data_IF_605766227801
#
_entry.id   IF_605766227801
#
_cell.length_a   1.000
_cell.length_b   1.000
_cell.length_c   1.000
_cell.angle_alpha   90.00
_cell.angle_beta   90.00
_cell.angle_gamma   90.00
#
_symmetry.space_group_name_H-M   'P 1'
#
loop_
_entity.id
_entity.type
_entity.pdbx_description
1 polymer ?
#
# COMPACT_ATOMS: atom_id res chain seq x y z
N UNK A 1 -6.63 18.37 -12.06
CA UNK A 1 -5.07 18.19 -12.00
C UNK A 1 -4.60 17.09 -12.58
N UNK A 2 -3.66 16.81 -13.13
CA UNK A 2 -2.76 15.86 -13.43
C UNK A 2 -1.75 15.38 -12.24
N UNK A 3 -1.88 14.29 -11.01
CA UNK A 3 -0.70 13.96 -9.98
C UNK A 3 0.45 14.02 -10.94
N UNK A 4 1.27 14.91 -9.42
CA UNK A 4 2.94 15.18 -10.18
C UNK A 4 3.65 13.80 -10.91
N UNK A 5 3.65 12.91 -9.94
CA UNK A 5 3.93 11.50 -10.43
C UNK A 5 4.10 10.82 -11.83
N UNK A 6 2.57 11.05 -12.06
CA UNK A 6 1.83 10.33 -13.15
C UNK A 6 2.74 11.17 -14.17
N UNK A 7 2.89 12.41 -14.20
CA UNK A 7 3.19 13.35 -15.23
C UNK A 7 4.98 13.09 -15.66
N UNK A 8 5.91 12.57 -14.20
CA UNK A 8 6.83 12.51 -14.52
C UNK A 8 7.25 10.94 -15.29
N UNK A 9 5.98 10.34 -14.52
CA UNK A 9 6.41 8.75 -15.03
C UNK A 9 6.61 8.95 -16.77
N UNK A 10 5.38 9.55 -17.50
CA UNK A 10 4.78 9.75 -18.93
C UNK A 10 6.06 10.53 -19.52
N UNK A 11 7.24 11.64 -18.61
CA UNK A 11 7.55 12.57 -19.58
C UNK A 11 8.95 12.15 -19.27
N UNK A 12 9.84 10.98 -18.33
CA UNK A 12 10.39 10.68 -17.85
C UNK A 12 10.95 9.30 -18.07
N UNK A 13 10.53 8.63 -17.28
CA UNK A 13 10.57 7.60 -16.77
C UNK A 13 10.06 6.65 -17.90
N UNK A 14 8.76 6.61 -18.83
CA UNK A 14 8.60 5.64 -19.75
C UNK A 14 9.39 5.96 -21.19
N UNK A 15 10.43 6.70 -21.19
CA UNK A 15 11.22 6.65 -22.03
C UNK A 15 12.54 6.42 -21.28
N UNK A 16 12.95 6.25 -20.54
CA UNK A 16 14.16 5.57 -19.60
C UNK A 16 13.86 4.20 -19.66
N UNK A 17 13.02 3.53 -19.32
CA UNK A 17 12.43 2.26 -19.01
C UNK A 17 12.54 1.30 -20.69
N UNK A 18 11.57 1.93 -21.71
CA UNK A 18 11.84 1.68 -22.92
C UNK A 18 13.59 1.66 -23.53
N UNK A 19 14.16 2.28 -23.15
CA UNK A 19 15.52 2.30 -23.38
C UNK A 19 16.37 1.03 -23.12
N UNK A 20 16.19 1.07 -21.85
CA UNK A 20 16.94 -0.31 -21.20
C UNK A 20 16.73 -1.24 -21.21
N UNK A 21 15.61 -1.30 -21.42
CA UNK A 21 15.34 -3.13 -21.32
C UNK A 21 14.44 -3.17 -23.30
N UNK A 22 14.66 -2.47 -23.88
CA UNK A 22 14.66 -2.51 -25.29
C UNK A 22 13.45 -3.17 -25.52
N UNK A 23 11.87 -2.38 -24.95
CA UNK A 23 11.00 -2.51 -25.49
C UNK A 23 10.48 -1.99 -26.95
N UNK A 24 10.13 -3.28 -27.99
CA UNK A 24 9.44 -2.61 -28.97
C UNK A 24 7.92 -1.98 -29.08
N UNK A 25 7.15 -1.97 -28.15
CA UNK A 25 5.83 -1.17 -27.68
C UNK A 25 5.68 -0.74 -26.68
N UNK A 26 5.43 0.69 -27.14
CA UNK A 26 4.81 1.33 -25.68
C UNK A 26 4.33 0.72 -24.90
N UNK A 27 3.23 -0.21 -25.06
CA UNK A 27 2.21 -1.29 -24.02
C UNK A 27 2.74 -2.16 -23.46
N UNK A 28 4.22 -2.40 -23.73
CA UNK A 28 5.16 -3.55 -22.78
C UNK A 28 5.57 -2.82 -21.67
N UNK A 29 6.28 -1.50 -21.70
CA UNK A 29 6.88 -0.48 -20.83
C UNK A 29 5.97 -1.04 -19.13
N UNK A 30 6.28 -1.38 -18.35
CA UNK A 30 5.77 -1.68 -17.16
C UNK A 30 5.31 -0.14 -16.65
N UNK A 31 3.99 -0.70 -15.79
CA UNK A 31 3.66 0.64 -15.33
C UNK A 31 2.67 0.36 -14.18
N UNK A 32 2.51 1.00 -13.27
CA UNK A 32 1.76 1.09 -11.86
C UNK A 32 0.36 0.97 -12.12
N UNK A 33 -0.65 -0.56 -11.33
CA UNK A 33 -1.31 -0.78 -12.09
C UNK A 33 -2.38 -0.46 -10.78
N UNK A 34 -2.03 -0.46 -9.44
CA UNK A 34 -3.08 -0.05 -8.15
C UNK A 34 -2.15 -0.53 -7.18
N UNK A 35 -2.03 0.35 -6.23
CA UNK A 35 -1.66 0.00 -4.69
C UNK A 35 -2.81 -0.33 -3.75
N UNK A 36 -2.24 -1.51 -2.89
CA UNK A 36 -3.30 -2.00 -2.21
C UNK A 36 -2.37 -1.83 -0.65
N UNK A 37 -3.69 -0.85 0.52
CA UNK A 37 -3.46 -1.06 1.75
C UNK A 37 -4.27 -1.96 2.54
N UNK A 38 -3.45 -2.52 3.47
CA UNK A 38 -4.39 -3.75 4.10
C UNK A 38 -3.89 -3.62 5.45
N UNK A 39 -4.64 -3.81 6.36
CA UNK A 39 -4.18 -3.97 8.29
C UNK A 39 -4.63 -5.31 8.39
N UNK A 40 -4.61 -6.02 9.35
CA UNK A 40 -4.89 -6.97 9.85
C UNK A 40 -4.54 -6.80 11.70
N UNK A 41 -5.74 -6.89 12.33
CA UNK A 41 -5.57 -7.48 13.62
C UNK A 41 -6.00 -7.90 13.84
N UNK A 42 -5.33 -8.47 15.00
CA UNK A 42 -5.47 -9.66 16.25
C UNK A 42 -6.56 -9.77 16.77
N UNK A 43 -6.50 -8.74 17.81
CA UNK A 43 -7.37 -8.36 18.67
C UNK A 43 -8.89 -7.72 17.94
N UNK A 44 -9.23 -7.72 16.74
CA UNK A 44 -10.53 -7.73 16.34
C UNK A 44 -11.43 -8.76 16.98
N UNK A 45 -10.74 -9.86 16.81
CA UNK A 45 -11.37 -11.29 17.42
C UNK A 45 -12.34 -10.86 18.41
N UNK A 46 -11.50 -9.99 19.88
CA UNK A 46 -12.31 -9.92 21.05
C UNK A 46 -12.77 -8.93 20.87
N UNK A 47 -12.25 -7.66 20.30
CA UNK A 47 -12.86 -5.98 19.91
C UNK A 47 -13.01 -5.42 18.31
N UNK A 48 -14.30 -5.57 18.15
CA UNK A 48 -14.77 -5.10 16.30
C UNK A 48 -14.45 -3.56 16.66
N UNK A 49 -14.69 -2.91 17.62
CA UNK A 49 -14.44 -1.32 17.88
C UNK A 49 -13.06 -1.00 17.31
N UNK A 50 -11.68 -2.08 17.55
CA UNK A 50 -10.56 -1.74 17.47
C UNK A 50 -10.16 -1.27 15.52
N UNK A 51 -11.04 -2.48 14.97
CA UNK A 51 -11.12 -2.61 13.39
C UNK A 51 -11.75 -1.41 13.01
N UNK A 52 -12.96 -1.19 13.63
CA UNK A 52 -13.73 0.51 12.89
C UNK A 52 -12.80 1.37 13.26
N UNK A 53 -11.89 1.81 13.65
CA UNK A 53 -11.21 2.58 14.44
C UNK A 53 -10.15 2.49 13.12
N UNK A 54 -9.34 1.54 12.72
CA UNK A 54 -8.34 1.55 11.99
C UNK A 54 -8.91 1.45 10.51
N UNK A 55 -10.00 0.90 10.18
CA UNK A 55 -10.70 1.16 8.86
C UNK A 55 -11.09 2.78 8.58
N UNK A 56 -11.25 3.90 9.64
CA UNK A 56 -11.82 4.73 9.81
C UNK A 56 -10.02 5.25 9.09
N UNK A 57 -9.69 5.54 9.79
CA UNK A 57 -7.80 5.84 9.95
C UNK A 57 -7.05 5.43 8.42
N UNK A 58 -7.79 4.15 7.77
CA UNK A 58 -7.26 3.94 6.48
C UNK A 58 -8.02 4.84 5.68
N UNK A 59 -9.46 4.87 5.94
CA UNK A 59 -10.48 5.61 4.67
C UNK A 59 -9.43 6.74 4.87
N UNK A 60 -9.18 7.46 5.85
CA UNK A 60 -8.58 9.40 6.35
C UNK A 60 -7.24 9.59 5.52
N UNK A 61 -6.59 7.99 6.09
CA UNK A 61 -5.54 8.43 5.05
C UNK A 61 -5.29 8.23 3.29
N UNK A 62 -6.72 7.96 2.78
CA UNK A 62 -6.45 7.53 1.38
C UNK A 62 -7.29 7.54 0.75
N UNK A 63 -7.99 8.58 1.37
CA UNK A 63 -9.28 9.41 0.93
C UNK A 63 -10.27 7.97 0.21
N UNK A 64 -10.22 6.72 0.44
CA UNK A 64 -11.29 5.77 0.27
C UNK A 64 -11.84 4.77 1.07
N UNK A 65 -13.35 4.69 0.98
CA UNK A 65 -13.43 3.90 2.10
C UNK A 65 -12.72 2.18 2.11
N UNK A 66 -12.64 1.66 3.53
CA UNK A 66 -11.86 0.35 3.04
C UNK A 66 -13.26 -0.23 3.28
N UNK A 67 -13.10 -1.80 2.81
CA UNK A 67 -13.49 -2.98 3.04
C UNK A 67 -13.16 -3.47 4.32
N UNK A 68 -13.93 -4.33 4.68
CA UNK A 68 -13.32 -4.80 5.83
C UNK A 68 -13.50 -6.62 5.21
N UNK A 69 -12.41 -7.00 5.94
CA UNK A 69 -11.31 -8.43 5.07
C UNK A 69 -12.32 -9.38 7.00
N UNK A 70 -12.77 -10.63 6.19
CA UNK A 70 -13.17 -11.55 7.21
C UNK A 70 -12.72 -12.98 6.81
N UNK A 71 -11.88 -13.53 8.05
CA UNK A 71 -11.61 -14.90 7.66
C UNK A 71 -11.95 -15.56 6.93
N UNK A 72 -11.73 -16.30 5.48
CA UNK A 72 -11.76 -17.42 4.96
C UNK A 72 -12.15 -18.50 5.72
N UNK A 73 -11.12 -19.74 6.46
CA UNK A 73 -10.77 -20.50 7.27
C UNK A 73 -11.43 -20.70 8.83
N UNK A 74 -11.74 -21.48 9.45
CA UNK A 74 -11.90 -21.57 10.62
C UNK A 74 -10.58 -22.12 11.13
N UNK A 75 -9.58 -21.54 12.32
CA UNK A 75 -8.33 -21.99 12.53
C UNK A 75 -8.49 -22.09 13.95
N UNK A 76 -8.59 -23.09 15.10
CA UNK A 76 -9.08 -22.94 16.51
C UNK A 76 -7.67 -22.58 17.30
N UNK A 77 -6.31 -22.92 16.58
CA UNK A 77 -5.26 -22.22 17.73
C UNK A 77 -5.14 -20.62 17.61
N UNK A 78 -6.15 -20.06 16.57
CA UNK A 78 -6.03 -18.91 16.78
C UNK A 78 -7.40 -18.44 17.35
N UNK A 79 -7.94 -18.95 17.77
CA UNK A 79 -9.40 -18.69 18.14
C UNK A 79 -10.58 -18.30 17.13
N UNK A 80 -10.24 -18.41 15.77
CA UNK A 80 -10.66 -18.01 14.43
C UNK A 80 -11.89 -18.78 14.26
N UNK A 81 -12.77 -17.79 14.00
CA UNK A 81 -14.00 -18.94 13.16
C UNK A 81 -14.32 -18.27 11.77
N UNK A 82 -14.70 -19.11 10.67
CA UNK A 82 -14.99 -18.27 9.33
C UNK A 82 -15.84 -17.11 9.36
N UNK A 83 -15.85 -16.46 8.46
CA UNK A 83 -16.85 -15.14 8.50
C UNK A 83 -16.76 -13.74 9.71
N UNK A 84 -15.66 -14.30 10.52
CA UNK A 84 -15.07 -13.14 11.61
C UNK A 84 -14.17 -11.91 10.95
N UNK A 85 -14.65 -10.72 11.09
CA UNK A 85 -14.06 -9.74 10.64
C UNK A 85 -12.18 -9.51 11.30
N UNK A 86 -11.35 -9.38 10.57
CA UNK A 86 -10.15 -9.27 11.33
C UNK A 86 -9.50 -8.44 10.28
N UNK A 87 -9.35 -7.70 9.62
CA UNK A 87 -8.48 -6.66 8.77
C UNK A 87 -9.19 -5.48 8.11
N UNK A 88 -9.23 -4.75 7.53
CA UNK A 88 -8.89 -3.62 6.26
C UNK A 88 -8.29 -3.42 5.52
N UNK A 89 -8.82 -3.43 4.48
CA UNK A 89 -8.44 -3.14 2.78
C UNK A 89 -8.58 -2.20 1.96
N UNK A 90 -8.18 -1.23 0.74
CA UNK A 90 -8.22 -0.63 0.41
C UNK A 90 -7.47 -0.91 -1.04
N UNK A 91 -7.79 -0.90 -2.22
CA UNK A 91 -7.37 -0.96 -3.67
C UNK A 91 -7.31 0.20 -3.98
N UNK A 92 -6.51 0.97 -4.14
CA UNK A 92 -6.70 2.47 -4.98
C UNK A 92 -5.38 2.23 -6.67
N UNK A 93 -6.87 3.20 -7.32
CA UNK A 93 -6.08 3.42 -9.23
C UNK A 93 -6.44 4.29 -9.13
N UNK A 94 -5.61 4.30 -10.78
CA UNK A 94 -6.11 6.08 -11.62
C UNK A 94 -5.22 6.93 -10.16
N UNK A 95 -6.10 8.53 -10.36
CA UNK A 95 -5.30 9.37 -9.44
C UNK A 95 -5.20 9.16 -8.03
N UNK A 96 -6.11 8.53 -7.57
CA UNK A 96 -5.94 8.54 -5.84
C UNK A 96 -4.59 7.25 -5.65
N UNK A 97 -4.78 6.78 -6.55
CA UNK A 97 -3.21 5.94 -6.36
C UNK A 97 -1.90 6.84 -6.44
N UNK A 98 -1.71 7.55 -7.32
CA UNK A 98 -0.52 8.64 -7.65
C UNK A 98 -0.70 9.51 -7.09
N UNK A 99 -1.55 10.12 -6.22
CA UNK A 99 -1.74 11.18 -5.38
C UNK A 99 -1.61 10.24 -3.63
N UNK A 100 -1.71 9.08 -3.43
CA UNK A 100 -1.45 8.47 -2.54
C UNK A 100 0.20 7.76 -2.50
N UNK A 101 0.95 7.74 -4.12
CA UNK A 101 2.05 7.18 -3.70
C UNK A 101 3.14 8.36 -3.50
N UNK A 102 2.50 9.78 -4.07
CA UNK A 102 3.45 10.99 -4.11
C UNK A 102 3.51 11.40 -2.16
N UNK A 103 2.36 11.10 -1.52
CA UNK A 103 1.95 11.38 0.15
C UNK A 103 2.75 10.68 0.56
N UNK A 104 2.74 9.21 0.40
CA UNK A 104 3.75 8.34 0.89
C UNK A 104 5.51 8.38 0.72
N UNK A 105 6.00 8.96 -0.50
CA UNK A 105 7.46 9.10 -0.97
C UNK A 105 7.62 10.58 -0.07
N UNK A 106 7.13 11.42 -0.29
CA UNK A 106 7.47 13.07 0.05
C UNK A 106 7.13 13.50 1.39
N UNK A 107 5.75 12.66 2.24
CA UNK A 107 5.56 13.24 3.60
C UNK A 107 5.87 11.76 4.43
N UNK A 108 5.00 10.64 4.34
CA UNK A 108 5.38 9.87 5.03
C UNK A 108 6.88 9.38 5.38
N UNK A 109 7.18 9.21 3.92
CA UNK A 109 8.61 7.98 4.30
C UNK A 109 9.93 8.65 4.94
N UNK A 110 10.01 10.25 4.46
CA UNK A 110 10.80 10.72 5.68
C UNK A 110 10.28 10.79 7.00
N UNK A 111 9.57 10.53 7.51
CA UNK A 111 8.81 10.88 8.59
C UNK A 111 8.79 9.33 9.52
N UNK A 112 9.16 8.09 8.45
CA UNK A 112 9.10 6.40 9.61
C UNK A 112 10.55 7.32 10.22
N UNK A 113 10.55 6.42 11.70
CA UNK A 113 11.41 6.34 12.28
C UNK A 113 12.20 5.69 11.83
N UNK A 114 13.82 5.86 12.46
CA UNK A 114 15.05 5.40 11.80
C UNK A 114 15.45 4.74 10.13
N UNK A 115 14.21 5.32 9.62
CA UNK A 115 14.08 5.09 8.02
C UNK A 115 15.99 4.99 7.38
N UNK A 116 15.89 3.65 7.17
CA UNK A 116 17.15 3.00 6.24
C UNK A 116 17.46 3.01 4.70
N UNK A 117 16.27 3.21 4.28
CA UNK A 117 15.54 3.03 2.69
C UNK A 117 14.76 1.81 3.09
N UNK A 118 13.80 1.49 1.72
CA UNK A 118 13.23 0.45 1.21
C UNK A 118 13.87 -0.79 1.42
N UNK A 119 13.70 -2.45 1.78
CA UNK A 119 13.96 -3.55 1.33
C UNK A 119 14.31 -3.85 0.27
N UNK A 120 15.47 -4.04 -0.62
CA UNK A 120 15.17 -4.67 -1.87
C UNK A 120 14.35 -5.80 -2.24
N UNK A 121 14.32 -6.73 -0.72
CA UNK A 121 13.76 -8.03 -1.34
C UNK A 121 12.63 -7.88 -1.19
N UNK A 122 11.84 -6.81 -1.21
CA UNK A 122 10.30 -6.54 -0.72
C UNK A 122 9.32 -7.13 -2.34
N UNK A 123 10.29 -7.66 -3.50
CA UNK A 123 9.41 -7.94 -4.66
C UNK A 123 9.38 -9.46 -4.46
N UNK A 124 8.32 -9.86 -5.89
CA UNK A 124 7.23 -11.19 -5.22
C UNK A 124 7.92 -12.45 -6.38
N UNK A 125 8.60 -11.81 -7.24
CA UNK A 125 9.27 -12.45 -8.33
C UNK A 125 8.23 -12.10 -9.82
N UNK A 126 7.79 -11.28 -9.72
CA UNK A 126 7.02 -10.56 -11.01
C UNK A 126 6.82 -9.19 -11.02
N UNK A 127 7.29 -8.44 -10.15
CA UNK A 127 7.59 -7.05 -10.16
C UNK A 127 6.47 -5.97 -9.59
N UNK A 128 6.11 -7.24 -8.51
CA UNK A 128 5.16 -6.35 -6.99
C UNK A 128 6.21 -6.13 -6.07
N UNK A 129 6.07 -5.28 -5.57
CA UNK A 129 6.68 -4.83 -4.14
C UNK A 129 5.92 -4.44 -2.83
N UNK A 130 6.17 -4.73 -1.74
CA UNK A 130 5.73 -5.10 -0.89
C UNK A 130 6.32 -4.39 0.00
N UNK A 131 5.62 -3.50 0.94
CA UNK A 131 6.34 -2.76 2.56
C UNK A 131 5.38 -2.63 3.37
N UNK A 132 5.95 -3.22 4.66
CA UNK A 132 5.25 -2.77 5.94
C UNK A 132 5.73 -1.53 6.68
N UNK A 133 4.77 -0.68 6.73
CA UNK A 133 4.88 0.81 7.90
C UNK A 133 4.50 0.05 9.12
N UNK A 134 5.15 -0.03 10.29
CA UNK A 134 4.75 0.09 11.58
C UNK A 134 4.04 0.69 12.29
N UNK A 135 3.70 1.95 12.27
CA UNK A 135 2.88 2.98 12.85
C UNK A 135 2.04 4.29 11.40
N UNK A 136 0.81 3.97 11.90
CA UNK A 136 0.05 4.78 10.85
C UNK A 136 -0.19 6.55 11.10
N UNK A 137 0.87 6.84 12.04
CA UNK A 137 1.23 8.17 12.29
C UNK A 137 2.29 8.95 11.81
N UNK A 138 2.84 7.79 11.16
CA UNK A 138 3.73 8.61 9.45
C UNK A 138 2.99 9.64 8.63
N UNK A 139 1.56 9.42 8.75
CA UNK A 139 0.76 10.28 8.20
C UNK A 139 0.70 11.36 8.64
N UNK A 140 0.20 12.57 7.60
CA UNK A 140 0.03 13.82 8.62
C UNK A 140 -1.56 13.93 8.94
N UNK A 141 -2.52 13.16 7.80
CA UNK A 141 -3.99 12.83 8.35
C UNK A 141 -4.53 12.43 9.43
N UNK A 142 -3.67 11.69 10.28
CA UNK A 142 -3.79 11.07 11.64
C UNK A 142 -3.39 11.99 12.32
N UNK A 143 -4.40 12.12 13.11
CA UNK A 143 -4.26 13.00 14.17
C UNK A 143 -3.87 12.23 15.50
N UNK A 144 -2.74 12.08 16.51
CA UNK A 144 -2.03 12.04 16.99
C UNK A 144 -2.85 11.68 18.50
N UNK A 145 -3.32 12.60 18.58
CA UNK A 145 -4.61 13.01 20.28
C UNK A 145 -5.61 11.75 19.93
N UNK A 146 -6.20 11.58 18.60
CA UNK A 146 -7.25 10.90 18.58
C UNK A 146 -6.95 8.98 18.10
N UNK A 147 -5.55 8.86 18.57
CA UNK A 147 -5.17 7.32 18.07
C UNK A 147 -5.12 6.54 19.42
N UNK A 148 -6.09 5.79 19.31
CA UNK A 148 -6.02 5.03 20.56
C UNK A 148 -5.29 3.96 20.34
N UNK A 149 -4.63 3.38 19.40
CA UNK A 149 -3.54 2.38 19.21
C UNK A 149 -2.11 2.62 17.84
N UNK A 150 -1.44 2.53 18.39
CA UNK A 150 -0.54 2.10 16.98
C UNK A 150 -0.63 1.04 16.04
N UNK A 151 -0.88 0.88 15.04
CA UNK A 151 -1.41 -0.20 14.18
C UNK A 151 -0.38 0.17 12.93
N UNK A 152 0.39 -1.22 12.48
CA UNK A 152 0.78 -1.15 11.36
C UNK A 152 0.20 -1.63 10.02
N UNK A 153 0.60 -1.22 8.81
CA UNK A 153 -0.13 -1.90 7.71
C UNK A 153 1.08 -2.28 6.39
N UNK A 154 0.47 -3.38 5.66
CA UNK A 154 1.24 -3.41 4.59
C UNK A 154 0.50 -2.84 3.63
N UNK A 155 1.77 -2.11 2.18
CA UNK A 155 1.70 -1.20 1.08
C UNK A 155 2.08 -2.35 0.03
N UNK A 156 0.99 -2.96 -0.84
CA UNK A 156 1.79 -3.52 -1.77
C UNK A 156 1.39 -2.52 -3.41
N UNK A 157 2.29 -2.21 -3.79
CA UNK A 157 2.66 -2.28 -5.26
C UNK A 157 2.63 -2.89 -6.03
N UNK A 158 0.93 -2.87 -7.09
CA UNK A 158 1.11 -3.80 -8.11
C UNK A 158 1.43 -3.16 -9.00
N UNK A 159 2.53 -3.82 -10.20
CA UNK A 159 2.90 -3.32 -11.75
C UNK A 159 2.38 -4.31 -12.53
N UNK A 160 2.43 -3.98 -13.89
CA UNK A 160 2.63 -4.79 -14.90
C UNK A 160 3.40 -5.62 -15.60
N UNK A 161 5.09 -5.71 -14.79
CA UNK A 161 5.84 -5.95 -14.97
C UNK A 161 6.23 -7.55 -15.17
N UNK A 162 7.22 -7.63 -15.88
CA UNK A 162 7.23 -9.72 -15.91
C UNK A 162 8.43 -9.60 -15.19
N UNK A 163 9.18 -9.50 -14.55
CA UNK A 163 10.71 -9.35 -13.60
C UNK A 163 10.09 -8.60 -12.45
N UNK A 164 11.37 -8.88 -11.62
CA UNK A 164 11.55 -8.32 -10.41
C UNK A 164 12.64 -6.64 -11.35
N UNK A 165 13.67 -7.89 -11.42
CA UNK A 165 14.23 -6.49 -12.24
C UNK A 165 13.47 -5.24 -12.96
N UNK A 166 12.39 -5.48 -13.95
CA UNK A 166 11.64 -4.60 -14.73
C UNK A 166 10.96 -3.86 -13.46
N UNK A 167 10.45 -4.09 -12.14
CA UNK A 167 9.84 -3.73 -11.00
C UNK A 167 10.11 -2.60 -10.53
N UNK A 168 12.15 -3.24 -10.44
CA UNK A 168 12.99 -2.09 -9.48
C UNK A 168 13.46 -1.05 -10.31
N UNK A 169 13.45 -0.99 -11.71
CA UNK A 169 14.34 0.35 -12.54
C UNK A 169 13.26 1.19 -12.33
#
# INVERSE_FOLDING_TARGET
>A
MQPRLKTQYQESVLSHLRKEFNYGNIMEVPKLEKIVVNTCLKEAITNMKILDLAAEEIGLITGQKPIITRARNSIANFKLREGMPLGAKVTLRSTKMWEFLDRLISVATPRIRDFRGLNPNGFDGRGNYSMGLTEQIVFPEIDYDKVQRITGMNITFVTTAKTDEEGHA
#
